data_IF_557969251189
#
_entry.id   IF_557969251189
#
_cell.length_a   1.000
_cell.length_b   1.000
_cell.length_c   1.000
_cell.angle_alpha   90.00
_cell.angle_beta   90.00
_cell.angle_gamma   90.00
#
_symmetry.space_group_name_H-M   'P 1'
#
loop_
_entity.id
_entity.type
_entity.pdbx_description
1 polymer ?
#
# COMPACT_ATOMS: atom_id res chain seq x y z
N UNK A 1 -9.19 -1.17 1.31
CA UNK A 1 -10.07 -0.01 1.58
C UNK A 1 -11.11 0.27 1.40
N UNK A 2 -12.10 0.80 2.49
CA UNK A 2 -13.42 1.48 1.89
C UNK A 2 -13.85 2.54 1.31
N UNK A 3 -14.21 3.28 -0.02
CA UNK A 3 -13.99 4.14 -0.68
C UNK A 3 -14.71 4.93 -0.03
N UNK A 4 -15.30 5.28 1.40
CA UNK A 4 -15.88 6.41 2.03
C UNK A 4 -15.61 7.54 1.93
N UNK A 5 -14.22 8.06 1.77
CA UNK A 5 -13.53 9.34 1.38
C UNK A 5 -13.37 9.61 -0.05
N UNK A 6 -13.67 9.07 -0.76
CA UNK A 6 -14.39 8.89 -2.52
C UNK A 6 -15.70 9.17 -2.13
N UNK A 7 -16.63 9.33 -1.23
CA UNK A 7 -17.90 9.42 -1.46
C UNK A 7 -18.60 8.22 -2.51
N UNK A 8 -17.57 7.00 -2.03
CA UNK A 8 -18.45 5.88 -2.57
C UNK A 8 -18.60 4.31 -1.78
N UNK A 9 -19.76 3.86 -1.69
CA UNK A 9 -20.02 2.51 -0.91
C UNK A 9 -19.12 1.53 -1.70
N UNK A 10 -18.70 0.94 -0.84
CA UNK A 10 -17.75 -0.30 -1.32
C UNK A 10 -16.19 -0.22 -1.48
N UNK A 11 -15.58 -1.39 -1.55
CA UNK A 11 -14.16 -1.58 -1.75
C UNK A 11 -13.78 0.06 -2.56
N UNK A 12 -12.83 0.51 -2.39
CA UNK A 12 -12.10 1.74 -2.93
C UNK A 12 -11.57 1.11 -4.47
N UNK A 13 -11.35 0.40 -4.38
CA UNK A 13 -10.91 -0.51 -5.38
C UNK A 13 -11.63 -0.86 -7.08
N UNK A 14 -13.12 -0.14 -6.44
CA UNK A 14 -13.86 -0.56 -7.38
C UNK A 14 -14.37 0.54 -7.90
N UNK A 15 -13.88 1.42 -7.14
CA UNK A 15 -14.33 3.36 -8.06
C UNK A 15 -13.79 3.41 -9.41
N UNK A 16 -14.76 3.68 -10.30
CA UNK A 16 -14.41 3.95 -11.50
C UNK A 16 -13.82 5.38 -11.79
N UNK A 17 -12.42 5.44 -11.91
CA UNK A 17 -11.46 6.49 -12.04
C UNK A 17 -10.89 6.86 -13.31
N UNK A 18 -11.82 6.73 -14.51
CA UNK A 18 -11.45 6.37 -16.14
C UNK A 18 -12.71 7.55 -16.34
N UNK A 19 -12.48 8.45 -16.61
CA UNK A 19 -13.50 9.74 -16.96
C UNK A 19 -14.56 9.31 -18.40
N UNK A 20 -13.55 8.78 -19.01
CA UNK A 20 -14.36 8.63 -20.71
C UNK A 20 -14.62 6.67 -20.54
N UNK A 21 -13.71 5.72 -20.07
CA UNK A 21 -13.81 4.12 -20.02
C UNK A 21 -14.60 3.97 -19.08
N UNK A 22 -14.66 4.77 -17.89
CA UNK A 22 -15.48 4.27 -17.08
C UNK A 22 -14.33 2.84 -15.85
N UNK A 23 -13.62 2.58 -16.18
CA UNK A 23 -12.62 1.62 -15.89
C UNK A 23 -12.40 1.75 -14.14
N UNK A 24 -12.34 0.86 -13.32
CA UNK A 24 -11.99 1.03 -12.04
C UNK A 24 -10.73 1.14 -11.74
N UNK A 25 -10.56 1.62 -10.29
CA UNK A 25 -8.78 1.13 -10.24
C UNK A 25 -8.06 0.31 -10.15
N UNK A 26 -9.17 -0.97 -9.84
CA UNK A 26 -8.72 -2.22 -9.63
C UNK A 26 -8.31 -3.20 -11.63
N UNK A 27 -9.53 -2.10 -12.08
CA UNK A 27 -9.06 -2.61 -13.68
C UNK A 27 -7.87 -2.22 -14.25
N UNK A 28 -7.54 -0.59 -13.62
CA UNK A 28 -6.25 0.00 -14.36
C UNK A 28 -5.15 -0.65 -14.08
N UNK A 29 -4.79 -0.86 -12.39
CA UNK A 29 -4.12 -1.84 -11.53
C UNK A 29 -3.11 -3.18 -12.65
N UNK A 30 -4.87 -4.16 -12.50
CA UNK A 30 -4.16 -5.33 -13.02
C UNK A 30 -4.24 -5.20 -14.80
N UNK A 31 -4.68 -4.36 -15.43
CA UNK A 31 -4.37 -4.00 -16.93
C UNK A 31 -2.99 -3.65 -16.85
N UNK A 32 -2.49 -2.88 -16.07
CA UNK A 32 -1.07 -2.39 -16.06
C UNK A 32 -0.06 -3.78 -16.08
N UNK A 33 -0.80 -3.94 -14.58
CA UNK A 33 0.24 -5.66 -14.17
C UNK A 33 0.19 -6.57 -15.88
N UNK A 34 -1.03 -6.85 -16.55
CA UNK A 34 -1.04 -7.51 -17.85
C UNK A 34 -0.13 -7.09 -18.69
N UNK A 35 -0.53 -5.67 -18.91
CA UNK A 35 0.67 -5.13 -20.16
C UNK A 35 1.98 -5.31 -19.61
N UNK A 36 2.73 -5.03 -18.55
CA UNK A 36 3.80 -5.07 -17.98
C UNK A 36 4.97 -6.88 -17.83
N UNK A 37 3.58 -8.03 -17.82
CA UNK A 37 3.59 -9.28 -18.18
C UNK A 37 3.90 -9.95 -19.19
N UNK A 38 3.00 -9.32 -20.01
CA UNK A 38 3.58 -9.34 -21.75
C UNK A 38 4.77 -8.33 -22.32
N UNK A 39 4.99 -7.80 -21.80
CA UNK A 39 6.50 -7.06 -22.32
C UNK A 39 7.57 -7.56 -22.05
N UNK A 40 7.48 -7.92 -20.86
CA UNK A 40 8.78 -8.60 -19.99
C UNK A 40 8.48 -9.85 -20.50
N UNK A 41 7.61 -10.66 -21.05
CA UNK A 41 7.42 -12.54 -20.79
C UNK A 41 7.50 -12.99 -19.31
N UNK A 42 6.84 -12.31 -18.24
CA UNK A 42 6.72 -13.09 -16.93
C UNK A 42 5.71 -12.85 -16.68
N UNK A 43 5.24 -13.87 -15.85
CA UNK A 43 4.00 -13.85 -15.15
C UNK A 43 4.26 -12.71 -14.06
N UNK A 44 3.48 -11.89 -13.90
CA UNK A 44 3.52 -11.18 -12.97
C UNK A 44 2.15 -10.54 -11.68
N UNK A 45 1.97 -11.77 -10.45
CA UNK A 45 1.45 -11.56 -9.91
C UNK A 45 0.67 -10.27 -9.27
N UNK A 46 -0.31 -10.09 -9.39
CA UNK A 46 -1.24 -8.97 -8.35
C UNK A 46 -1.64 -9.58 -7.51
N UNK A 47 -1.17 -8.60 -6.21
CA UNK A 47 -1.95 -9.05 -4.77
C UNK A 47 -2.66 -8.00 -4.35
N UNK A 48 -3.86 -8.16 -3.68
CA UNK A 48 -4.68 -7.66 -3.23
C UNK A 48 -4.98 -7.75 -1.44
N UNK A 49 -4.34 -6.60 -0.75
CA UNK A 49 -5.13 -6.63 0.81
C UNK A 49 -5.82 -6.03 0.63
N UNK A 50 -6.74 -6.77 1.17
CA UNK A 50 -8.47 -6.50 1.26
C UNK A 50 -8.62 -6.18 2.88
N UNK A 51 -9.66 -6.04 3.78
CA UNK A 51 -9.94 -6.03 5.29
C UNK A 51 -11.28 -7.45 5.16
N UNK A 52 -11.51 -7.58 6.52
CA UNK A 52 -12.47 -8.69 6.39
C UNK A 52 -14.22 -8.22 6.13
N UNK A 53 -14.12 -6.92 5.95
CA UNK A 53 -15.45 -6.48 5.65
C UNK A 53 -15.44 -6.36 3.90
N UNK A 54 -14.20 -5.97 3.24
CA UNK A 54 -14.64 -6.13 1.79
C UNK A 54 -14.08 -7.31 0.96
N UNK A 55 -13.63 -7.74 1.67
CA UNK A 55 -13.16 -9.11 1.01
C UNK A 55 -13.66 -10.03 0.39
N UNK A 56 -15.16 -10.67 0.03
CA UNK A 56 -15.75 -11.34 -0.59
C UNK A 56 -16.24 -10.24 -1.78
N UNK A 57 -16.42 -9.20 -1.35
CA UNK A 57 -16.86 -8.22 -2.67
C UNK A 57 -15.82 -8.10 -3.58
N UNK A 58 -14.20 -8.04 -2.87
CA UNK A 58 -13.58 -7.67 -4.16
C UNK A 58 -12.84 -8.88 -4.51
N UNK A 59 -13.42 -10.41 -4.32
CA UNK A 59 -12.87 -11.43 -4.82
C UNK A 59 -13.95 -12.01 -5.79
N UNK A 60 -15.32 -11.43 -5.62
CA UNK A 60 -16.67 -11.42 -6.37
C UNK A 60 -16.27 -10.59 -7.58
N UNK A 61 -15.86 -9.14 -7.12
CA UNK A 61 -15.69 -8.08 -8.72
C UNK A 61 -14.46 -8.83 -9.40
N UNK A 62 -13.45 -9.31 -8.60
CA UNK A 62 -12.53 -9.78 -9.83
C UNK A 62 -13.30 -10.98 -10.45
N UNK A 63 -13.29 -11.71 -9.78
CA UNK A 63 -14.20 -13.52 -10.61
C UNK A 63 -15.01 -12.61 -11.70
N UNK A 64 -15.96 -11.89 -11.14
CA UNK A 64 -17.37 -11.31 -12.21
C UNK A 64 -16.71 -11.04 -13.36
N UNK A 65 -15.87 -10.05 -13.79
CA UNK A 65 -14.96 -8.81 -14.70
C UNK A 65 -13.90 -10.31 -14.96
N UNK A 66 -13.99 -11.17 -15.62
CA UNK A 66 -12.78 -12.07 -15.56
C UNK A 66 -11.29 -12.09 -15.32
N UNK A 67 -11.07 -11.67 -13.95
CA UNK A 67 -9.76 -10.92 -13.57
C UNK A 67 -8.99 -9.96 -14.19
N UNK A 68 -9.86 -9.09 -15.44
CA UNK A 68 -9.57 -8.40 -16.12
C UNK A 68 -8.31 -9.15 -17.37
N UNK A 69 -8.29 -10.33 -17.44
CA UNK A 69 -7.63 -10.98 -18.18
C UNK A 69 -6.17 -11.60 -17.35
N UNK A 70 -5.90 -10.97 -16.10
CA UNK A 70 -4.80 -11.94 -15.85
C UNK A 70 -5.10 -13.50 -15.10
N UNK A 71 -4.53 -14.19 -15.06
CA UNK A 71 -4.36 -15.74 -14.72
C UNK A 71 -4.96 -16.41 -13.66
N UNK A 72 -5.91 -16.91 -13.11
CA UNK A 72 -6.41 -17.38 -11.87
C UNK A 72 -5.23 -17.23 -10.74
N UNK A 73 -4.18 -18.02 -11.44
CA UNK A 73 -3.03 -17.83 -10.62
C UNK A 73 -2.27 -16.60 -9.90
N UNK A 74 -2.46 -15.66 -10.90
CA UNK A 74 -2.08 -14.42 -11.49
C UNK A 74 -2.60 -12.83 -10.31
N UNK A 75 -3.66 -13.58 -9.60
CA UNK A 75 -5.10 -12.79 -8.48
C UNK A 75 -4.49 -13.61 -7.41
N UNK A 76 -3.93 -12.51 -6.27
CA UNK A 76 -4.42 -13.15 -4.86
C UNK A 76 -4.90 -11.96 -4.22
N UNK A 77 -5.72 -12.61 -3.56
CA UNK A 77 -6.40 -11.75 -2.71
C UNK A 77 -6.65 -11.96 -0.99
N UNK A 78 -6.06 -11.37 -0.22
CA UNK A 78 -6.11 -11.97 1.49
C UNK A 78 -6.24 -10.45 2.14
N UNK A 79 -6.99 -11.12 3.17
CA UNK A 79 -7.51 -9.98 4.52
C UNK A 79 -6.38 -9.77 5.00
N UNK A 80 -6.47 -8.28 5.24
CA UNK A 80 -5.45 -7.81 6.53
C UNK A 80 -5.62 -7.98 7.54
N UNK A 81 -4.87 -8.04 8.83
CA UNK A 81 -4.85 -8.49 10.19
C UNK A 81 -6.03 -7.65 10.85
N UNK A 82 -6.52 -7.91 11.98
CA UNK A 82 -7.42 -6.94 12.94
C UNK A 82 -7.03 -6.60 14.39
N UNK A 83 -6.76 -5.66 14.48
CA UNK A 83 -6.05 -5.05 16.09
C UNK A 83 -7.62 -4.80 17.23
N UNK A 84 -7.39 -5.38 18.26
CA UNK A 84 -8.11 -4.99 18.68
C UNK A 84 -8.06 -3.52 19.60
N UNK A 85 -9.28 -2.79 19.82
CA UNK A 85 -9.65 -1.76 19.68
C UNK A 85 -9.36 -1.35 21.74
N UNK A 86 -8.53 -0.58 22.06
CA UNK A 86 -9.24 0.20 23.22
C UNK A 86 -9.79 1.46 23.23
N UNK A 87 -10.09 1.98 24.69
CA UNK A 87 -10.38 3.09 25.36
C UNK A 87 -9.23 3.73 25.76
N UNK A 88 -9.53 5.22 26.30
CA UNK A 88 -8.76 5.96 26.83
C UNK A 88 -8.11 5.53 28.35
N UNK A 89 -8.77 4.52 28.82
CA UNK A 89 -8.40 3.39 30.00
C UNK A 89 -7.89 2.64 29.59
N UNK A 90 -7.14 2.22 28.65
CA UNK A 90 -6.81 0.77 27.79
C UNK A 90 -7.36 -0.27 28.56
N UNK A 91 -9.00 -0.05 28.61
CA UNK A 91 -10.35 -1.37 28.34
C UNK A 91 -10.40 -1.92 26.79
N UNK A 92 -10.55 -3.03 26.40
CA UNK A 92 -10.95 -3.15 25.32
C UNK A 92 -12.55 -2.81 25.24
N UNK A 93 -12.61 -2.38 24.13
CA UNK A 93 -13.90 -2.12 23.63
C UNK A 93 -14.55 -3.37 22.96
N UNK A 94 -15.82 -3.16 23.24
CA UNK A 94 -16.57 -4.63 22.93
C UNK A 94 -17.48 -3.87 21.64
N UNK A 95 -17.56 -4.91 20.63
CA UNK A 95 -18.89 -4.94 19.39
C UNK A 95 -19.91 -5.15 19.81
N UNK A 96 -20.16 -6.61 20.62
CA UNK A 96 -20.64 -6.93 21.01
C UNK A 96 -20.72 -7.47 22.75
N UNK A 97 -21.42 -8.02 23.45
CA UNK A 97 -21.73 -8.69 24.85
C UNK A 97 -20.26 -9.65 24.95
N UNK A 98 -19.89 -10.56 23.68
CA UNK A 98 -19.05 -11.72 23.41
C UNK A 98 -18.48 -11.00 22.49
N UNK A 99 -17.87 -10.05 21.63
CA UNK A 99 -16.81 -10.02 20.57
C UNK A 99 -16.48 -8.70 20.74
N UNK A 100 -14.53 -8.65 20.50
CA UNK A 100 -14.07 -7.56 20.87
C UNK A 100 -13.94 -6.32 19.52
N UNK A 101 -14.23 -5.47 19.84
CA UNK A 101 -14.05 -4.37 18.25
C UNK A 101 -13.23 -4.90 17.56
N UNK A 102 -12.74 -4.48 16.67
CA UNK A 102 -11.32 -4.69 16.11
C UNK A 102 -11.16 -3.84 15.02
N UNK A 103 -10.27 -2.93 14.77
CA UNK A 103 -9.81 -2.22 13.27
C UNK A 103 -8.70 -3.10 12.77
N UNK A 104 -9.02 -2.67 11.36
CA UNK A 104 -8.00 -2.99 10.35
C UNK A 104 -6.26 -2.90 10.71
N UNK A 105 -5.20 -3.46 11.00
CA UNK A 105 -3.87 -2.47 11.44
C UNK A 105 -3.39 -2.09 10.05
N UNK A 106 -4.25 -1.38 9.44
CA UNK A 106 -3.53 -0.78 8.49
C UNK A 106 -2.55 -1.14 7.10
N UNK A 107 -2.08 -0.13 6.35
CA UNK A 107 -1.09 -0.70 5.17
C UNK A 107 0.33 -0.92 5.86
N UNK A 108 0.74 -0.63 6.74
CA UNK A 108 1.93 -1.20 7.85
C UNK A 108 1.69 -2.97 8.38
N UNK A 109 0.41 -2.95 8.44
CA UNK A 109 0.28 -5.00 8.13
C UNK A 109 0.48 -5.64 7.48
N UNK A 110 0.77 -5.26 6.50
CA UNK A 110 0.68 -5.89 4.89
C UNK A 110 2.14 -6.63 4.66
N UNK A 111 3.27 -6.34 5.18
CA UNK A 111 4.15 -7.33 5.58
C UNK A 111 3.89 -8.65 6.21
N UNK A 112 2.84 -8.44 7.36
CA UNK A 112 2.53 -9.46 8.09
C UNK A 112 1.32 -10.30 7.65
N UNK A 113 0.68 -9.29 7.03
CA UNK A 113 -0.47 -9.50 6.06
C UNK A 113 0.30 -11.08 4.91
N UNK A 114 1.22 -10.43 3.93
CA UNK A 114 1.95 -11.36 3.31
C UNK A 114 2.30 -12.42 3.58
N UNK A 115 2.99 -12.41 4.89
CA UNK A 115 3.77 -13.65 5.81
C UNK A 115 2.50 -14.59 6.17
N UNK A 116 1.39 -14.28 6.86
CA UNK A 116 0.14 -15.18 7.55
C UNK A 116 -0.85 -15.66 6.65
N UNK A 117 -0.70 -14.89 5.16
CA UNK A 117 -1.30 -15.60 4.04
C UNK A 117 -0.67 -16.86 3.00
N UNK A 118 0.52 -16.95 3.73
CA UNK A 118 1.36 -17.70 2.39
C UNK A 118 1.74 -17.13 0.96
N UNK A 119 1.35 -15.82 1.12
CA UNK A 119 1.55 -15.09 -0.14
C UNK A 119 3.22 -15.34 -0.30
N UNK A 120 4.30 -15.20 0.65
CA UNK A 120 5.53 -14.82 0.36
C UNK A 120 6.38 -16.31 0.05
N UNK A 121 5.59 -17.42 1.16
CA UNK A 121 5.97 -18.71 0.22
C UNK A 121 5.64 -18.88 -0.94
N UNK A 122 4.89 -18.45 -1.36
CA UNK A 122 4.12 -18.82 -3.26
C UNK A 122 5.36 -17.72 -3.80
N UNK A 123 5.59 -16.93 -3.55
CA UNK A 123 6.91 -15.64 -4.29
C UNK A 123 7.86 -16.17 -4.16
N UNK A 124 8.02 -16.84 -2.90
CA UNK A 124 9.59 -17.84 -3.12
C UNK A 124 9.27 -19.04 -4.39
N UNK A 125 8.13 -19.69 -4.46
CA UNK A 125 8.47 -20.88 -5.10
C UNK A 125 8.35 -20.45 -6.44
N UNK A 126 7.71 -19.09 -7.17
CA UNK A 126 7.86 -18.74 -8.11
C UNK A 126 9.18 -17.83 -8.28
N UNK A 127 10.09 -17.30 -7.40
CA UNK A 127 11.29 -16.63 -7.69
C UNK A 127 11.54 -15.32 -7.75
N UNK A 128 10.57 -15.13 -6.99
CA UNK A 128 9.88 -13.40 -7.13
C UNK A 128 10.69 -12.54 -5.86
N UNK A 129 11.71 -12.11 -6.54
CA UNK A 129 12.71 -11.53 -5.60
C UNK A 129 12.03 -10.12 -4.68
N UNK A 130 11.41 -8.93 -5.66
CA UNK A 130 11.04 -8.28 -5.49
C UNK A 130 9.51 -7.48 -5.43
N UNK A 131 9.17 -7.11 -4.09
CA UNK A 131 7.65 -7.06 -4.34
C UNK A 131 7.90 -5.22 -4.64
N UNK A 132 6.82 -4.66 -5.36
CA UNK A 132 6.08 -3.47 -5.40
C UNK A 132 4.63 -2.78 -5.35
N UNK A 133 4.97 -2.39 -4.42
CA UNK A 133 3.63 -1.71 -3.17
C UNK A 133 3.30 -0.15 -3.54
N UNK A 134 2.41 -0.14 -3.59
CA UNK A 134 1.45 0.76 -3.74
C UNK A 134 -0.16 0.80 -3.14
N UNK A 135 -0.59 2.08 -3.16
CA UNK A 135 -2.29 2.20 -2.57
C UNK A 135 -2.74 2.55 -4.02
N UNK A 136 -3.93 1.03 -3.64
CA UNK A 136 -4.96 1.50 -4.37
C UNK A 136 -5.62 2.69 -5.63
N UNK A 137 -5.41 3.69 -4.91
CA UNK A 137 -6.08 5.08 -5.29
C UNK A 137 -4.91 5.71 -5.79
N UNK A 138 -3.89 5.53 -5.95
CA UNK A 138 -2.61 5.88 -7.01
C UNK A 138 -3.10 5.25 -8.34
N UNK A 139 -3.47 5.93 -9.32
CA UNK A 139 -3.70 5.38 -10.28
C UNK A 139 -2.78 5.33 -11.43
N UNK A 140 -2.13 6.30 -11.41
CA UNK A 140 -0.78 6.83 -11.75
C UNK A 140 0.36 6.02 -11.61
N UNK A 141 0.40 5.42 -10.54
CA UNK A 141 1.79 4.80 -10.17
C UNK A 141 2.31 3.48 -11.49
N UNK A 142 3.67 4.08 -11.56
CA UNK A 142 3.47 3.05 -12.68
C UNK A 142 4.86 1.87 -11.54
N UNK A 143 3.78 0.61 -11.01
CA UNK A 143 4.11 -0.51 -11.13
C UNK A 143 5.22 -1.27 -11.09
N UNK A 144 5.86 -0.69 -12.31
CA UNK A 144 6.95 -1.29 -12.92
C UNK A 144 7.90 -0.37 -13.50
N UNK A 145 8.44 0.19 -12.63
CA UNK A 145 9.50 1.21 -13.01
C UNK A 145 11.14 0.91 -13.33
N UNK A 146 11.39 0.45 -14.10
CA UNK A 146 12.58 -0.25 -14.47
C UNK A 146 13.98 0.63 -13.43
N UNK A 147 13.72 1.61 -13.93
CA UNK A 147 14.88 2.42 -13.29
C UNK A 147 14.70 2.48 -11.69
N UNK A 148 13.82 2.64 -10.94
CA UNK A 148 13.39 2.12 -9.80
C UNK A 148 14.06 1.30 -9.07
N UNK A 149 13.62 -0.67 -10.03
CA UNK A 149 13.57 -1.13 -9.52
C UNK A 149 15.17 -1.82 -10.07
N UNK A 150 15.96 -0.35 -10.90
CA UNK A 150 17.45 -1.19 -10.87
C UNK A 150 18.30 -0.60 -9.59
N UNK A 151 18.26 0.75 -9.44
CA UNK A 151 18.36 1.52 -7.90
C UNK A 151 18.16 0.51 -7.22
N UNK A 152 17.39 -0.16 -6.48
CA UNK A 152 16.52 -1.02 -5.55
C UNK A 152 17.97 -2.11 -5.91
N UNK A 153 18.14 -3.37 -6.47
CA UNK A 153 18.86 -3.68 -7.01
C UNK A 153 20.22 -4.00 -6.83
N UNK A 154 20.65 -2.53 -7.61
CA UNK A 154 22.31 -2.04 -7.63
C UNK A 154 22.48 -1.96 -6.26
N UNK A 155 21.92 -1.05 -5.36
CA UNK A 155 21.80 -0.78 -3.92
C UNK A 155 21.60 -1.78 -2.86
N UNK A 156 21.67 -3.11 -3.70
CA UNK A 156 20.98 -4.46 -2.30
C UNK A 156 20.64 -4.20 -1.56
N UNK A 157 19.63 -2.87 -2.17
CA UNK A 157 18.53 -2.29 -0.60
C UNK A 157 17.41 -3.69 -0.31
N UNK A 158 16.82 -3.26 1.12
CA UNK A 158 16.05 -4.48 1.54
C UNK A 158 14.51 -3.43 1.26
N UNK A 159 14.77 -1.80 1.52
CA UNK A 159 13.37 -0.81 1.17
C UNK A 159 13.96 -0.03 0.39
N UNK A 160 13.07 0.42 -0.61
CA UNK A 160 12.97 1.45 -1.95
C UNK A 160 12.35 2.34 -1.30
N UNK A 161 12.17 3.62 -1.42
CA UNK A 161 11.04 4.39 -1.57
C UNK A 161 10.82 5.78 -2.64
N UNK A 162 9.73 5.62 -2.92
CA UNK A 162 9.69 7.23 -3.47
C UNK A 162 9.11 8.30 -2.49
N UNK A 163 9.86 9.59 -2.82
CA UNK A 163 9.66 10.46 -1.85
C UNK A 163 9.30 11.54 -2.99
N UNK A 164 8.83 12.74 -2.08
CA UNK A 164 7.91 13.87 -3.10
C UNK A 164 8.38 14.91 -2.11
N UNK A 165 8.88 16.19 -2.21
CA UNK A 165 9.19 17.13 -1.31
C UNK A 165 7.71 18.14 -1.16
N UNK A 166 7.74 17.60 0.02
CA UNK A 166 6.20 18.78 0.87
C UNK A 166 6.28 19.95 0.20
N UNK A 167 4.89 20.45 -0.50
CA UNK A 167 4.36 21.84 -0.87
C UNK A 167 4.61 22.86 0.46
N UNK A 168 3.76 22.18 1.47
CA UNK A 168 4.03 23.52 2.52
C UNK A 168 3.78 22.68 3.85
N UNK A 169 3.76 23.37 5.12
CA UNK A 169 4.23 22.59 6.67
C UNK A 169 3.34 21.59 6.68
N UNK A 170 1.89 22.20 6.60
CA UNK A 170 0.96 21.27 6.78
C UNK A 170 0.10 20.57 6.55
N UNK A 171 1.11 19.59 5.00
CA UNK A 171 0.45 18.68 4.42
C UNK A 171 0.48 17.47 4.71
N UNK A 172 -0.93 16.92 4.58
CA UNK A 172 -0.97 15.69 5.14
C UNK A 172 -0.30 14.80 4.60
N UNK A 173 1.09 14.53 4.62
CA UNK A 173 1.96 13.37 4.08
C UNK A 173 2.55 13.03 4.95
N UNK A 174 2.95 11.88 5.85
CA UNK A 174 4.24 10.98 6.39
C UNK A 174 5.46 11.61 5.41
N UNK A 175 6.46 11.78 6.83
CA UNK A 175 7.78 12.37 6.17
C UNK A 175 8.54 11.35 6.26
N UNK A 176 9.64 11.16 5.48
CA UNK A 176 10.83 10.31 5.79
C UNK A 176 11.92 11.29 7.00
N UNK A 177 12.46 10.38 8.26
CA UNK A 177 13.24 10.75 8.73
C UNK A 177 14.26 9.84 9.21
N UNK A 178 15.26 10.53 9.27
CA UNK A 178 16.23 9.80 10.08
C UNK A 178 16.59 9.39 11.42
N UNK A 179 16.59 8.72 12.02
CA UNK A 179 16.71 8.66 13.93
C UNK A 179 18.11 8.64 14.58
N UNK A 180 18.28 8.99 15.52
CA UNK A 180 19.58 8.99 15.92
C UNK A 180 20.02 7.75 16.31
N UNK A 181 19.21 6.78 15.87
CA UNK A 181 19.70 4.81 15.96
C UNK A 181 20.78 4.88 14.44
N UNK A 182 20.55 5.97 13.74
CA UNK A 182 20.59 5.79 12.06
C UNK A 182 19.44 5.25 11.43
N UNK A 183 18.56 4.95 12.05
CA UNK A 183 17.43 3.66 10.99
C UNK A 183 16.76 5.24 10.33
N UNK A 184 16.15 4.54 9.29
CA UNK A 184 15.15 5.58 8.73
C UNK A 184 13.82 5.00 8.61
N UNK A 185 13.13 5.51 8.90
CA UNK A 185 11.44 5.26 9.21
C UNK A 185 10.46 6.68 8.61
N UNK A 186 8.91 6.51 8.50
CA UNK A 186 8.49 7.39 8.64
C UNK A 186 7.70 7.53 9.34
N UNK A 187 7.65 8.85 9.73
CA UNK A 187 6.88 9.76 11.32
C UNK A 187 5.47 10.60 10.11
N UNK A 188 4.09 9.49 10.84
CA UNK A 188 3.03 10.54 10.11
C UNK A 188 2.91 11.56 10.09
N UNK A 189 2.18 12.61 9.87
CA UNK A 189 1.98 13.80 10.33
C UNK A 189 1.44 14.59 11.20
N UNK A 190 0.36 13.26 12.39
CA UNK A 190 0.05 13.24 12.84
C UNK A 190 0.59 13.45 14.51
N UNK A 191 1.39 12.33 14.02
CA UNK A 191 2.77 12.51 15.16
C UNK A 191 4.18 13.15 14.92
N UNK A 192 4.33 13.86 13.94
CA UNK A 192 5.32 15.20 13.80
C UNK A 192 5.06 16.07 14.49
N UNK A 193 6.03 16.52 15.87
CA UNK A 193 5.58 17.65 16.57
C UNK A 193 5.49 19.17 15.60
N UNK A 194 4.61 19.88 16.18
CA UNK A 194 4.22 21.08 15.61
C UNK A 194 5.52 21.66 14.92
N UNK A 195 6.50 22.50 15.85
CA UNK A 195 7.62 22.97 16.29
C UNK A 195 9.22 22.44 14.72
N UNK A 196 8.55 20.98 15.22
CA UNK A 196 9.47 20.32 13.73
C UNK A 196 8.89 20.51 12.27
N UNK A 197 7.19 20.51 12.02
CA UNK A 197 6.80 20.38 11.09
C UNK A 197 7.15 21.76 10.08
N UNK A 198 7.16 22.77 10.96
CA UNK A 198 7.57 24.42 10.44
C UNK A 198 9.00 25.03 10.27
N UNK A 199 10.15 23.06 11.01
CA UNK A 199 11.30 23.64 11.31
C UNK A 199 11.86 23.84 10.01
N UNK A 200 13.14 24.86 9.93
CA UNK A 200 13.90 25.12 8.25
C UNK A 200 15.04 24.45 8.61
N UNK A 201 15.58 24.19 7.44
CA UNK A 201 17.19 24.02 7.30
C UNK A 201 17.80 25.51 7.02
N UNK A 202 19.47 24.71 7.07
CA UNK A 202 20.16 26.37 6.68
C UNK A 202 19.77 26.85 5.42
N UNK A 203 19.19 26.50 4.73
CA UNK A 203 18.88 27.17 3.48
C UNK A 203 17.68 27.66 2.98
N UNK A 204 16.85 27.75 4.63
CA UNK A 204 15.39 28.30 5.00
C UNK A 204 14.47 27.37 4.00
N UNK A 205 14.69 25.46 3.88
CA UNK A 205 13.63 25.14 3.34
C UNK A 205 13.43 24.00 4.64
N UNK A 206 12.05 23.48 4.43
CA UNK A 206 11.75 22.06 5.56
C UNK A 206 12.57 21.44 5.70
N UNK A 207 13.20 21.40 7.05
CA UNK A 207 13.42 20.26 7.35
C UNK A 207 13.16 18.95 7.29
N UNK A 208 12.35 18.70 7.44
CA UNK A 208 11.36 17.69 6.88
C UNK A 208 10.42 17.44 5.71
N UNK A 209 11.25 17.61 4.82
CA UNK A 209 10.08 18.23 3.25
C UNK A 209 10.10 16.63 2.77
N UNK A 210 10.78 15.21 2.89
CA UNK A 210 10.74 14.58 1.93
C UNK A 210 9.55 13.37 2.36
N UNK A 211 8.61 13.99 1.59
CA UNK A 211 6.68 13.32 1.77
C UNK A 211 6.97 12.01 1.13
N UNK A 212 6.37 10.94 2.10
CA UNK A 212 6.05 9.61 1.62
C UNK A 212 4.93 9.60 0.89
N UNK A 213 4.95 8.97 -0.20
CA UNK A 213 3.75 8.43 -0.68
C UNK A 213 2.99 7.34 -0.96
N UNK A 214 3.72 6.25 -0.05
CA UNK A 214 3.44 5.06 -0.19
C UNK A 214 3.81 4.30 -1.16
N UNK A 215 4.73 4.10 -2.30
CA UNK A 215 5.57 3.88 -3.02
C UNK A 215 6.93 3.04 -3.06
N UNK A 216 6.93 1.57 -2.66
CA UNK A 216 7.73 1.01 -2.29
C UNK A 216 7.92 -0.29 -2.98
N UNK A 217 9.69 -0.32 -2.75
CA UNK A 217 10.20 -2.18 -3.42
C UNK A 217 10.64 -2.28 -1.65
N UNK A 218 9.81 -3.29 -1.80
CA UNK A 218 10.29 -4.37 -0.63
C UNK A 218 11.50 -5.73 -1.80
N UNK A 219 12.99 -6.47 -0.44
CA UNK A 219 13.42 -7.39 -1.06
C UNK A 219 12.23 -8.51 -0.27
N UNK A 220 12.28 -9.53 -0.59
CA UNK A 220 11.21 -10.33 -0.05
C UNK A 220 11.53 -11.15 1.03
N UNK A 221 13.08 -11.13 1.05
CA UNK A 221 13.50 -11.76 2.54
C UNK A 221 13.44 -11.19 3.33
#
# INVERSE_FOLDING_TARGET
GQGSRLGYEGPKGKFPVGPVSGKSLFQVHAEKVLKYSRKYGVDMPLLIMTSRANHEETEAFFRDNGRFGLAPENVLIFPQNMIPSIDTKGKLILETKSSVFKNPDGHGGSLTALFTSGALAEMKKRGIETISYFQVDNPLVKIVDPAFIGFHVLRNADVSSKAVKKAYPEEKVGVFVRFSSGAIGVVEYSDLPEEKTRSLDEKGELSYSSGSIAIHLFRRE
#
